data_IF_820979349918
#
_entry.id   IF_820979349918
#
_cell.length_a   1.000
_cell.length_b   1.000
_cell.length_c   1.000
_cell.angle_alpha   90.00
_cell.angle_beta   90.00
_cell.angle_gamma   90.00
#
_symmetry.space_group_name_H-M   'P 1'
#
loop_
_entity.id
_entity.type
_entity.pdbx_description
1 polymer ?
#
# COMPACT_ATOMS: atom_id res chain seq x y z
N UNK A 1 -2.01 -55.72 -58.22
CA UNK A 1 -0.91 -54.35 -57.43
C UNK A 1 -1.27 -53.10 -58.18
N UNK A 2 -2.28 -52.36 -57.52
CA UNK A 2 -2.10 -50.84 -57.52
C UNK A 2 -3.50 -50.53 -56.62
N UNK A 3 -3.10 -49.39 -56.10
CA UNK A 3 -4.24 -48.26 -55.50
C UNK A 3 -4.60 -48.53 -54.10
N UNK A 4 -3.62 -48.44 -53.19
CA UNK A 4 -4.35 -48.75 -51.63
C UNK A 4 -3.22 -47.58 -51.17
N UNK A 5 -3.54 -46.12 -51.94
CA UNK A 5 -2.95 -45.10 -51.60
C UNK A 5 -3.51 -43.73 -52.05
N UNK A 6 -4.67 -43.40 -51.22
CA UNK A 6 -5.47 -41.91 -51.81
C UNK A 6 -6.77 -42.24 -50.66
N UNK A 7 -6.90 -42.19 -49.54
CA UNK A 7 -8.13 -42.14 -48.28
C UNK A 7 -7.18 -42.09 -46.96
N UNK A 8 -6.62 -41.37 -46.91
CA UNK A 8 -5.73 -40.44 -45.49
C UNK A 8 -4.96 -39.39 -45.26
N UNK A 9 -5.08 -38.32 -46.21
CA UNK A 9 -4.78 -37.04 -46.36
C UNK A 9 -5.64 -36.18 -46.17
N UNK A 10 -6.62 -36.41 -45.64
CA UNK A 10 -8.08 -35.42 -45.80
C UNK A 10 -8.71 -35.09 -44.45
N UNK A 11 -8.18 -34.75 -43.58
CA UNK A 11 -8.62 -34.44 -41.81
C UNK A 11 -7.38 -34.06 -41.01
N UNK A 12 -6.78 -33.49 -41.31
CA UNK A 12 -5.42 -32.68 -40.61
C UNK A 12 -5.28 -31.44 -40.85
N UNK A 13 -5.96 -31.25 -41.76
CA UNK A 13 -5.45 -29.60 -42.28
C UNK A 13 -5.81 -28.37 -41.59
N UNK A 14 -7.41 -28.68 -41.30
CA UNK A 14 -8.20 -27.16 -40.90
C UNK A 14 -7.76 -26.82 -39.01
N UNK A 15 -7.34 -27.90 -38.01
CA UNK A 15 -7.03 -27.55 -36.74
C UNK A 15 -5.20 -27.10 -36.39
N UNK A 16 -4.66 -27.34 -37.12
CA UNK A 16 -3.15 -26.78 -37.24
C UNK A 16 -3.09 -24.83 -37.23
N UNK A 17 -3.92 -24.82 -38.33
CA UNK A 17 -3.81 -23.35 -39.06
C UNK A 17 -4.83 -22.48 -37.96
N UNK A 18 -5.33 -23.25 -37.14
CA UNK A 18 -6.34 -22.28 -36.20
C UNK A 18 -5.76 -21.93 -34.80
N UNK A 19 -5.04 -22.97 -34.82
CA UNK A 19 -4.00 -23.04 -33.08
C UNK A 19 -2.56 -22.17 -33.24
N UNK A 20 -2.32 -21.92 -34.57
CA UNK A 20 -1.03 -21.35 -35.32
C UNK A 20 -1.41 -19.71 -35.33
N UNK A 21 -2.70 -19.39 -35.86
CA UNK A 21 -3.15 -17.81 -35.96
C UNK A 21 -3.03 -17.44 -34.14
N UNK A 22 -4.01 -18.57 -33.23
CA UNK A 22 -4.08 -17.62 -31.82
C UNK A 22 -3.06 -17.21 -31.31
N UNK A 23 -1.77 -18.30 -31.35
CA UNK A 23 -0.13 -17.84 -30.78
C UNK A 23 0.15 -16.37 -31.34
N UNK A 24 0.08 -15.85 -32.33
CA UNK A 24 0.28 -14.41 -32.88
C UNK A 24 -0.56 -13.00 -32.70
N UNK A 25 -1.94 -13.74 -32.56
CA UNK A 25 -2.88 -13.03 -32.08
C UNK A 25 -3.00 -12.73 -30.85
N UNK A 26 -2.37 -13.26 -29.71
CA UNK A 26 -2.37 -12.94 -28.37
C UNK A 26 -2.21 -12.17 -28.05
N UNK A 27 -3.12 -10.84 -27.09
CA UNK A 27 -2.35 -9.76 -26.75
C UNK A 27 -1.63 -10.36 -25.73
N UNK A 28 -0.16 -9.55 -26.04
CA UNK A 28 0.89 -9.84 -24.54
C UNK A 28 0.44 -9.69 -23.23
N UNK A 29 0.48 -10.77 -22.65
CA UNK A 29 0.22 -10.74 -21.53
C UNK A 29 1.02 -9.90 -20.72
N UNK A 30 0.51 -8.55 -19.94
CA UNK A 30 0.72 -7.66 -19.41
C UNK A 30 2.02 -8.59 -18.28
N UNK A 31 2.98 -8.29 -19.11
CA UNK A 31 4.11 -8.72 -17.85
C UNK A 31 4.04 -7.57 -16.86
N UNK A 32 3.87 -8.28 -15.35
CA UNK A 32 3.68 -7.83 -14.15
C UNK A 32 5.18 -7.13 -14.10
N UNK A 33 4.93 -5.53 -14.21
CA UNK A 33 5.75 -4.47 -13.98
C UNK A 33 6.28 -4.63 -12.84
N UNK A 34 7.44 -5.28 -12.12
CA UNK A 34 8.05 -5.17 -10.97
C UNK A 34 7.65 -3.18 -10.34
N UNK A 35 6.82 -2.85 -9.63
CA UNK A 35 6.76 -1.81 -9.40
C UNK A 35 8.12 -1.26 -9.04
N UNK A 36 8.42 -0.20 -9.78
CA UNK A 36 9.70 0.84 -9.49
C UNK A 36 9.55 1.13 -8.05
N UNK A 37 10.51 0.06 -7.31
CA UNK A 37 10.81 0.75 -6.36
C UNK A 37 11.93 2.46 -6.35
N UNK A 38 11.12 3.43 -6.88
CA UNK A 38 11.52 4.63 -6.79
C UNK A 38 11.24 4.81 -5.16
N UNK A 39 11.04 4.14 -3.57
CA UNK A 39 11.15 4.75 -2.51
C UNK A 39 11.79 5.79 -2.74
N UNK A 40 11.20 7.10 -2.35
CA UNK A 40 11.99 8.44 -2.77
C UNK A 40 12.92 8.56 -1.19
N UNK A 41 14.01 9.59 -0.97
CA UNK A 41 14.92 9.57 -0.23
C UNK A 41 14.72 8.84 0.80
N UNK A 42 15.69 8.09 1.78
CA UNK A 42 15.12 7.88 2.69
C UNK A 42 15.29 9.26 3.82
N UNK A 43 14.35 8.63 5.25
CA UNK A 43 14.67 9.70 5.90
C UNK A 43 15.89 9.82 6.89
N UNK A 44 16.86 8.92 6.44
CA UNK A 44 17.96 9.28 7.11
C UNK A 44 18.30 7.92 8.49
N UNK A 45 18.99 8.64 9.49
CA UNK A 45 18.79 7.24 10.58
C UNK A 45 17.89 7.41 11.53
N UNK A 46 17.03 6.37 11.56
CA UNK A 46 15.99 6.06 12.03
C UNK A 46 16.47 5.50 13.81
N UNK A 47 17.76 5.36 14.48
CA UNK A 47 18.19 4.60 15.13
C UNK A 47 17.86 5.49 16.49
N UNK A 48 17.58 6.38 17.21
CA UNK A 48 17.08 6.94 18.24
C UNK A 48 15.91 6.48 18.11
N UNK A 49 14.65 6.58 16.96
CA UNK A 49 13.15 6.47 17.29
C UNK A 49 13.34 4.73 17.66
N UNK A 50 13.99 3.94 17.23
CA UNK A 50 14.11 2.43 17.05
C UNK A 50 14.68 2.09 18.44
N UNK A 51 15.56 2.75 19.38
CA UNK A 51 15.78 2.54 20.58
C UNK A 51 15.08 2.88 21.68
N UNK A 52 14.27 3.69 21.42
CA UNK A 52 13.34 4.50 22.19
C UNK A 52 12.10 3.10 22.38
N UNK A 53 11.73 3.22 21.04
CA UNK A 53 10.55 1.96 20.41
C UNK A 53 10.80 0.65 21.09
N UNK A 54 11.88 0.05 21.40
CA UNK A 54 12.30 -1.00 21.46
C UNK A 54 12.74 -1.23 23.15
N UNK A 55 12.91 0.34 24.06
CA UNK A 55 12.38 0.41 25.76
C UNK A 55 11.06 0.71 25.94
N UNK A 56 10.62 0.87 24.54
CA UNK A 56 8.77 1.22 25.07
C UNK A 56 8.58 -0.44 25.12
N UNK A 57 9.01 -1.24 23.85
CA UNK A 57 8.44 -2.48 24.14
C UNK A 57 9.11 -3.49 25.71
N UNK A 58 10.25 -3.27 26.15
CA UNK A 58 10.66 -4.22 27.34
C UNK A 58 9.99 -3.35 28.49
N UNK A 59 9.13 -2.33 28.70
CA UNK A 59 8.62 -1.86 29.18
C UNK A 59 7.03 -2.64 29.55
N UNK A 60 6.52 -2.36 28.05
CA UNK A 60 5.43 -3.43 27.90
C UNK A 60 5.26 -4.23 28.20
N UNK A 61 6.11 -5.32 27.84
CA UNK A 61 6.27 -6.98 28.06
C UNK A 61 6.03 -7.43 29.34
N UNK A 62 6.37 -6.07 30.35
CA UNK A 62 6.50 -6.41 32.14
C UNK A 62 5.16 -6.29 32.73
N UNK A 63 3.87 -5.47 31.36
CA UNK A 63 2.83 -5.43 31.93
C UNK A 63 2.84 -3.74 32.88
N UNK A 64 3.62 -3.25 32.69
CA UNK A 64 3.46 -1.81 33.45
C UNK A 64 2.87 -0.79 32.10
N UNK A 65 2.11 -1.18 31.64
CA UNK A 65 1.69 0.04 30.41
C UNK A 65 1.66 1.67 31.02
N UNK A 66 1.46 1.86 32.29
CA UNK A 66 1.55 3.17 32.86
C UNK A 66 2.82 3.88 32.45
N UNK A 67 3.84 2.73 32.94
CA UNK A 67 5.61 3.26 32.65
C UNK A 67 5.76 3.39 30.83
N UNK A 68 5.13 2.57 30.23
CA UNK A 68 5.00 2.28 28.51
C UNK A 68 4.81 3.81 28.07
N UNK A 69 3.44 4.06 28.53
CA UNK A 69 3.09 5.46 28.25
C UNK A 69 4.00 6.51 28.59
N UNK A 70 4.83 6.81 29.78
CA UNK A 70 5.46 8.23 29.75
C UNK A 70 6.63 7.47 29.32
N UNK A 71 7.61 6.17 28.58
CA UNK A 71 7.99 6.11 27.52
C UNK A 71 8.26 6.54 26.30
N UNK A 72 6.53 5.94 26.01
CA UNK A 72 6.53 6.63 24.50
C UNK A 72 6.20 8.32 24.42
N UNK A 73 5.98 9.02 25.29
CA UNK A 73 6.17 10.18 25.20
C UNK A 73 7.50 11.00 25.01
N UNK A 74 8.90 10.18 25.47
CA UNK A 74 10.18 10.81 24.99
C UNK A 74 10.18 10.46 23.60
N UNK A 75 9.47 9.04 22.57
CA UNK A 75 9.33 9.29 21.42
C UNK A 75 8.98 10.23 20.52
N UNK A 76 7.20 10.44 20.68
CA UNK A 76 6.45 11.85 20.45
C UNK A 76 7.65 12.87 20.53
N UNK A 77 8.22 13.28 21.81
CA UNK A 77 9.40 14.51 21.84
C UNK A 77 10.14 14.41 20.58
N UNK A 78 10.77 13.01 21.06
CA UNK A 78 11.89 13.48 19.86
C UNK A 78 11.46 13.35 18.16
N UNK A 79 10.79 12.93 17.91
CA UNK A 79 10.14 13.01 16.55
C UNK A 79 9.66 13.76 16.11
N UNK A 80 8.63 14.58 17.08
CA UNK A 80 8.23 16.32 16.98
C UNK A 80 9.42 17.07 16.51
N UNK A 81 10.46 17.06 17.60
CA UNK A 81 11.99 17.68 17.63
C UNK A 81 12.36 18.05 15.87
N UNK A 82 12.06 16.22 15.05
CA UNK A 82 12.63 16.27 14.01
C UNK A 82 11.95 16.30 12.82
N UNK A 83 10.10 16.80 13.26
CA UNK A 83 9.84 17.14 11.72
C UNK A 83 9.63 17.53 10.67
N UNK A 84 10.65 18.89 10.97
CA UNK A 84 10.66 19.92 10.30
C UNK A 84 11.94 19.59 9.25
N UNK A 85 12.62 18.48 9.80
CA UNK A 85 13.84 17.71 8.99
C UNK A 85 13.48 17.03 8.47
N UNK A 86 12.69 16.36 8.58
CA UNK A 86 12.18 14.82 8.58
C UNK A 86 11.47 14.87 7.11
N UNK A 87 9.84 15.39 7.53
CA UNK A 87 9.07 15.76 6.59
C UNK A 87 9.26 15.75 5.37
N UNK A 88 10.20 17.11 5.09
CA UNK A 88 10.08 17.52 3.47
C UNK A 88 11.12 16.51 3.11
N UNK A 89 11.80 15.68 3.73
CA UNK A 89 12.93 15.04 2.98
C UNK A 89 12.26 13.70 1.94
N UNK A 90 11.18 12.65 2.32
CA UNK A 90 9.82 12.12 2.05
C UNK A 90 8.71 12.10 2.78
N UNK A 91 7.86 12.97 2.30
CA UNK A 91 6.55 12.98 3.29
C UNK A 91 5.68 11.90 2.97
N UNK A 92 5.72 11.08 2.18
CA UNK A 92 4.69 9.36 2.50
C UNK A 92 5.74 9.01 3.12
N UNK A 93 7.13 8.21 3.55
CA UNK A 93 8.02 7.95 4.13
C UNK A 93 7.72 8.42 5.76
N UNK A 94 7.78 9.76 5.59
CA UNK A 94 7.27 10.41 7.25
C UNK A 94 6.10 10.29 7.89
N UNK A 95 4.91 10.33 7.04
CA UNK A 95 3.60 9.93 6.98
C UNK A 95 3.66 8.33 7.71
N UNK A 96 4.20 7.32 6.92
CA UNK A 96 3.76 5.99 7.45
C UNK A 96 4.60 5.91 8.83
N UNK A 97 5.65 6.50 9.14
CA UNK A 97 5.97 6.37 10.36
C UNK A 97 5.50 7.47 11.93
N UNK A 98 5.12 8.69 11.30
CA UNK A 98 4.19 9.56 12.21
C UNK A 98 3.02 9.05 12.63
N UNK A 99 2.11 8.12 11.65
CA UNK A 99 0.48 7.46 11.78
C UNK A 99 1.35 6.45 12.93
N UNK A 100 2.42 5.39 12.59
CA UNK A 100 2.52 4.52 13.10
C UNK A 100 2.91 4.93 14.55
N UNK A 101 3.14 5.83 14.91
CA UNK A 101 3.43 6.70 16.21
C UNK A 101 2.36 6.91 17.03
N UNK A 102 1.38 7.54 16.11
CA UNK A 102 -0.16 8.15 16.62
C UNK A 102 -0.73 6.76 16.92
N UNK A 103 -0.55 5.71 16.48
CA UNK A 103 -1.48 4.25 16.31
C UNK A 103 -1.16 3.76 18.33
N UNK A 104 0.16 3.79 18.43
CA UNK A 104 0.84 3.35 19.37
C UNK A 104 0.63 4.32 20.77
N UNK A 105 1.31 5.46 20.46
CA UNK A 105 0.73 7.00 21.13
C UNK A 105 -1.63 6.27 21.58
N UNK A 106 -2.27 6.25 20.66
CA UNK A 106 -3.55 6.00 21.31
C UNK A 106 -3.47 4.37 22.13
N UNK A 107 -2.95 3.30 21.29
CA UNK A 107 -3.28 2.60 22.42
C UNK A 107 -2.68 2.69 23.80
N UNK A 108 -1.88 3.10 24.17
CA UNK A 108 -1.10 3.16 25.19
C UNK A 108 -1.60 4.37 26.11
N UNK A 109 -2.56 5.79 25.67
CA UNK A 109 -2.99 6.69 26.31
C UNK A 109 -4.38 6.24 26.29
N UNK A 110 -4.87 5.30 25.67
CA UNK A 110 -6.61 5.08 25.95
C UNK A 110 -6.86 4.60 27.58
N UNK A 111 -8.21 5.21 28.14
CA UNK A 111 -8.72 5.01 29.22
C UNK A 111 -8.44 3.48 29.94
N UNK A 112 -7.99 2.23 29.02
CA UNK A 112 -7.97 1.53 30.13
C UNK A 112 -6.92 0.43 28.75
N UNK A 113 -5.29 0.68 28.44
CA UNK A 113 -4.86 0.41 27.22
C UNK A 113 -4.71 -1.05 27.20
N UNK A 114 -5.02 -1.79 26.47
CA UNK A 114 -4.97 -3.33 25.96
C UNK A 114 -3.52 -3.99 25.53
N UNK A 115 -3.31 -4.61 26.33
CA UNK A 115 -1.34 -5.37 26.04
C UNK A 115 -1.73 -5.35 24.57
N UNK A 116 -2.63 -6.43 24.20
CA UNK A 116 -2.17 -7.35 22.69
C UNK A 116 -2.17 -6.02 21.96
N UNK A 117 -2.95 -4.93 21.81
CA UNK A 117 -3.34 -3.79 20.79
C UNK A 117 -1.95 -2.85 21.12
N UNK A 118 -1.42 -2.53 22.37
CA UNK A 118 -0.16 -1.92 22.43
C UNK A 118 1.09 -2.75 21.56
N UNK A 119 1.02 -4.09 22.13
CA UNK A 119 2.25 -4.72 21.61
C UNK A 119 2.26 -5.18 20.04
N UNK A 120 1.46 -4.88 19.45
CA UNK A 120 0.88 -4.88 17.90
C UNK A 120 1.47 -3.82 17.51
N UNK A 121 0.76 -2.26 18.06
CA UNK A 121 0.79 -1.01 17.68
C UNK A 121 2.06 -1.07 17.71
N UNK A 122 3.25 -1.58 18.56
CA UNK A 122 4.46 -0.89 18.69
C UNK A 122 5.38 -1.79 17.75
N UNK A 123 4.84 -2.96 17.58
CA UNK A 123 5.63 -3.93 16.26
C UNK A 123 5.07 -3.44 15.38
N UNK A 124 4.50 -2.80 14.77
CA UNK A 124 3.86 -2.24 13.62
C UNK A 124 4.86 -0.82 13.23
N UNK A 125 4.52 -0.04 14.82
CA UNK A 125 6.06 0.69 14.61
C UNK A 125 7.56 0.26 14.12
N UNK A 126 7.65 -0.34 14.75
CA UNK A 126 9.09 -0.67 14.72
C UNK A 126 9.55 -1.47 13.51
N UNK A 127 8.34 -1.79 12.70
CA UNK A 127 8.21 -1.99 10.69
C UNK A 127 8.49 -0.65 10.37
N UNK A 128 7.44 -0.17 10.73
CA UNK A 128 7.66 1.23 9.89
C UNK A 128 8.87 1.92 9.99
N UNK A 129 9.92 2.12 11.42
CA UNK A 129 10.94 2.50 11.63
C UNK A 129 12.17 1.63 10.65
N UNK A 130 11.82 0.68 10.59
CA UNK A 130 12.91 -0.28 9.69
C UNK A 130 12.66 0.18 8.38
N UNK A 131 11.18 0.48 7.49
CA UNK A 131 11.49 0.39 6.07
C UNK A 131 9.64 1.69 6.27
N UNK A 132 10.61 2.79 6.51
CA UNK A 132 9.63 3.84 6.42
C UNK A 132 9.07 4.08 4.93
N UNK A 133 9.35 3.66 3.78
CA UNK A 133 8.63 3.64 2.56
C UNK A 133 7.94 2.61 2.58
N UNK A 134 7.76 1.60 2.97
CA UNK A 134 6.53 0.48 3.22
C UNK A 134 6.82 -0.55 2.15
N UNK A 135 7.92 -0.59 1.81
CA UNK A 135 8.68 -1.64 0.79
C UNK A 135 8.42 -2.93 1.43
N UNK A 136 7.97 -3.62 2.67
CA UNK A 136 8.01 -4.86 3.50
C UNK A 136 6.86 -4.76 3.84
N UNK A 137 5.59 -5.25 3.63
CA UNK A 137 4.33 -5.84 4.69
C UNK A 137 4.26 -7.01 5.83
N UNK A 138 3.74 -6.44 6.77
CA UNK A 138 4.00 -7.38 7.85
C UNK A 138 2.32 -8.21 7.72
N UNK A 139 2.25 -9.59 7.63
CA UNK A 139 1.07 -10.33 7.96
C UNK A 139 0.34 -10.29 9.28
N UNK A 140 -1.11 -9.88 9.19
CA UNK A 140 -1.84 -9.22 10.26
C UNK A 140 -3.23 -9.52 10.12
N UNK A 141 -3.33 -8.01 9.03
CA UNK A 141 -4.68 -7.53 9.18
C UNK A 141 -5.31 -8.08 7.64
N UNK A 142 -6.49 -7.18 7.97
CA UNK A 142 -7.68 -7.92 6.87
C UNK A 142 -7.60 -7.01 6.01
N UNK A 143 -7.10 -6.66 4.46
CA UNK A 143 -7.18 -6.22 3.48
C UNK A 143 -8.44 -5.98 3.21
N UNK A 144 -8.86 -4.02 3.44
CA UNK A 144 -9.94 -3.56 2.48
C UNK A 144 -10.02 -3.60 1.64
N UNK A 145 -10.85 -4.38 0.73
CA UNK A 145 -11.09 -3.89 -0.69
C UNK A 145 -12.31 -3.11 -1.26
N UNK A 146 -11.88 -1.69 -2.30
CA UNK A 146 -12.87 -1.27 -2.82
C UNK A 146 -13.05 -1.68 -4.18
N UNK A 147 -14.25 -2.35 -4.68
CA UNK A 147 -13.89 -2.72 -6.30
C UNK A 147 -12.94 -3.68 -6.60
N UNK A 148 -12.76 -3.72 -6.07
CA UNK A 148 -10.84 -5.55 -6.28
C UNK A 148 -10.05 -4.30 -5.53
N UNK A 149 -9.94 -3.16 -5.61
CA UNK A 149 -8.36 -2.45 -4.86
C UNK A 149 -8.12 -2.53 -3.50
N UNK A 150 -7.11 -3.09 -3.10
CA UNK A 150 -6.66 -2.52 -1.53
C UNK A 150 -6.53 -1.31 -1.46
N UNK A 151 -7.29 -0.82 -0.16
CA UNK A 151 -7.11 0.25 0.74
C UNK A 151 -6.70 0.49 1.65
N UNK A 152 -6.14 -1.03 2.19
CA UNK A 152 -5.49 -0.66 3.41
C UNK A 152 -4.31 -1.70 3.29
N UNK A 153 -3.19 -1.29 4.03
CA UNK A 153 -1.90 -2.40 4.12
C UNK A 153 -2.17 -4.07 4.68
N UNK A 154 -1.45 -4.82 4.36
CA UNK A 154 -1.28 -6.54 5.09
C UNK A 154 -1.61 -6.11 6.54
N UNK A 155 -1.52 -5.10 7.40
CA UNK A 155 -2.81 -5.18 8.95
C UNK A 155 -3.22 -4.33 9.11
N UNK A 156 -4.29 -3.87 7.82
CA UNK A 156 -5.38 -3.63 7.76
C UNK A 156 -5.68 -1.75 8.02
N UNK A 157 -4.30 -1.50 7.69
CA UNK A 157 -4.46 0.18 8.30
C UNK A 157 -4.57 0.71 6.88
N UNK A 158 -5.36 1.67 6.54
CA UNK A 158 -5.47 2.55 5.16
C UNK A 158 -4.14 3.11 4.83
N UNK A 159 -4.23 2.59 3.19
CA UNK A 159 -3.44 3.22 2.69
C UNK A 159 -2.47 4.61 3.18
N UNK A 160 -1.36 5.26 3.04
CA UNK A 160 -0.65 6.41 2.73
C UNK A 160 -1.30 7.66 1.54
N UNK A 161 -1.88 8.05 1.67
CA UNK A 161 -2.71 9.00 0.83
C UNK A 161 -2.13 9.27 -0.88
N UNK A 162 -0.30 9.20 -0.76
CA UNK A 162 0.19 9.63 -1.81
C UNK A 162 0.44 8.33 -2.32
N UNK A 163 0.59 7.36 -1.41
CA UNK A 163 0.63 5.77 -2.18
C UNK A 163 -0.55 5.53 -3.07
N UNK A 164 -1.93 5.70 -2.88
CA UNK A 164 -3.17 5.31 -3.08
C UNK A 164 -3.10 6.55 -4.57
N UNK A 165 -2.58 8.12 -4.38
CA UNK A 165 -2.82 8.75 -5.89
C UNK A 165 -1.69 8.80 -6.61
N UNK A 166 -0.48 8.31 -6.42
CA UNK A 166 0.58 7.52 -7.02
C UNK A 166 -0.06 6.26 -7.74
N UNK A 167 -0.46 5.23 -7.33
CA UNK A 167 -1.47 4.21 -8.14
C UNK A 167 -2.28 5.02 -9.02
N UNK A 168 -3.21 5.81 -8.26
CA UNK A 168 -4.21 6.24 -9.22
C UNK A 168 -3.54 7.00 -10.71
N UNK A 169 -2.71 7.99 -10.20
CA UNK A 169 -2.36 8.68 -11.18
C UNK A 169 -1.46 7.68 -12.32
N UNK A 170 -0.82 7.13 -11.87
CA UNK A 170 -0.43 5.52 -13.14
C UNK A 170 -1.01 4.55 -13.60
N UNK A 171 -1.80 4.28 -12.68
CA UNK A 171 -2.85 3.56 -13.75
C UNK A 171 -4.08 5.03 -14.75
N UNK A 172 -4.03 6.29 -14.53
CA UNK A 172 -4.47 6.94 -15.77
C UNK A 172 -3.51 7.46 -16.88
N UNK A 173 -2.39 7.39 -16.51
CA UNK A 173 -1.73 7.56 -17.21
C UNK A 173 -1.06 6.45 -18.64
N UNK A 174 -1.89 5.04 -18.36
CA UNK A 174 -1.83 3.70 -18.72
C UNK A 174 -3.53 3.55 -19.49
N UNK A 175 -4.33 4.11 -18.62
CA UNK A 175 -5.73 4.00 -19.37
C UNK A 175 -6.28 4.71 -20.58
N UNK A 176 -6.85 3.70 -21.58
CA UNK A 176 -7.63 4.58 -22.58
C UNK A 176 -9.00 4.40 -22.37
N UNK A 177 -9.72 5.81 -21.91
CA UNK A 177 -10.91 6.23 -21.31
C UNK A 177 -11.32 7.09 -22.56
N UNK A 178 -13.08 7.36 -22.30
CA UNK A 178 -14.08 8.23 -23.04
C UNK A 178 -14.42 9.50 -22.29
N UNK A 179 -14.54 10.60 -22.80
CA UNK A 179 -14.06 11.99 -22.53
C UNK A 179 -15.23 12.12 -20.78
N UNK A 180 -16.36 11.10 -21.04
CA UNK A 180 -17.29 11.20 -19.98
C UNK A 180 -16.72 10.24 -18.36
N UNK A 181 -15.86 9.65 -18.72
CA UNK A 181 -15.21 8.56 -17.81
C UNK A 181 -13.74 9.31 -17.12
N UNK A 182 -13.68 10.36 -18.19
CA UNK A 182 -11.95 11.06 -17.51
C UNK A 182 -12.39 11.88 -17.05
N UNK A 183 -13.84 13.03 -16.86
CA UNK A 183 -14.48 13.72 -16.20
C UNK A 183 -14.75 13.00 -14.66
N UNK A 184 -14.93 11.99 -15.22
CA UNK A 184 -15.41 11.08 -13.36
C UNK A 184 -14.09 10.84 -12.66
N UNK A 185 -13.23 10.41 -13.55
CA UNK A 185 -11.56 10.08 -12.80
C UNK A 185 -11.33 12.01 -12.27
N UNK A 186 -11.47 12.88 -13.11
CA UNK A 186 -11.47 14.17 -12.29
C UNK A 186 -12.06 14.55 -11.33
N UNK A 187 -12.71 14.32 -11.20
CA UNK A 187 -13.61 14.23 -9.85
C UNK A 187 -13.14 13.35 -9.00
N UNK A 188 -13.34 12.26 -8.88
CA UNK A 188 -12.55 11.47 -7.64
C UNK A 188 -11.42 11.71 -7.48
N UNK A 189 -10.47 12.16 -8.58
CA UNK A 189 -8.97 12.38 -8.07
C UNK A 189 -8.91 13.74 -7.11
N UNK A 190 -9.82 14.48 -7.29
CA UNK A 190 -10.19 15.60 -6.78
C UNK A 190 -10.62 15.82 -5.66
N UNK A 191 -11.55 15.03 -5.04
CA UNK A 191 -11.85 14.09 -3.92
C UNK A 191 -11.22 13.87 -3.03
N UNK A 192 -10.06 12.91 -3.84
CA UNK A 192 -9.25 11.65 -3.20
C UNK A 192 -8.27 12.92 -2.51
N UNK A 193 -7.57 13.65 -2.93
CA UNK A 193 -6.90 14.80 -3.01
C UNK A 193 -7.51 15.88 -1.79
N UNK A 194 -8.36 16.48 -1.93
CA UNK A 194 -9.12 16.88 -1.00
C UNK A 194 -9.51 16.67 0.53
N UNK A 195 -9.81 15.23 0.60
CA UNK A 195 -9.49 14.13 1.70
C UNK A 195 -8.11 13.64 2.26
N UNK A 196 -7.25 13.60 1.47
CA UNK A 196 -5.73 13.87 1.74
C UNK A 196 -5.08 15.13 2.29
N UNK A 197 -5.58 16.30 1.93
CA UNK A 197 -5.14 17.53 2.52
C UNK A 197 -5.51 17.58 3.93
N UNK A 198 -6.79 16.94 3.98
CA UNK A 198 -7.86 16.62 5.24
C UNK A 198 -7.08 15.51 6.22
N UNK A 199 -6.17 14.67 5.82
CA UNK A 199 -5.47 13.57 6.68
C UNK A 199 -6.52 12.67 6.95
N UNK A 200 -7.67 12.33 5.99
CA UNK A 200 -8.62 11.35 5.87
C UNK A 200 -8.62 10.29 5.06
N UNK A 201 -7.55 10.00 5.07
CA UNK A 201 -7.00 8.47 4.03
C UNK A 201 -7.93 7.43 3.89
N UNK A 202 -8.91 7.46 4.54
CA UNK A 202 -9.26 6.00 4.18
C UNK A 202 -10.90 6.21 3.73
N UNK A 203 -11.04 7.82 3.13
CA UNK A 203 -12.05 8.39 2.68
C UNK A 203 -11.13 9.09 1.42
N UNK A 204 -10.32 9.24 1.51
CA UNK A 204 -9.37 9.63 0.29
C UNK A 204 -9.09 8.17 -0.56
N UNK A 205 -8.93 6.73 -0.03
CA UNK A 205 -8.51 5.74 -0.70
C UNK A 205 -9.62 5.23 -1.39
N UNK A 206 -10.66 5.54 -0.47
CA UNK A 206 -12.29 4.99 -1.12
C UNK A 206 -12.93 5.80 -2.37
N UNK A 207 -12.50 7.06 -2.67
CA UNK A 207 -12.53 7.88 -3.79
C UNK A 207 -11.47 7.35 -4.70
N UNK A 208 -10.17 6.92 -4.70
CA UNK A 208 -9.14 6.53 -5.34
C UNK A 208 -9.01 5.26 -6.03
N UNK A 209 -9.36 4.34 -4.87
CA UNK A 209 -9.83 3.09 -5.12
C UNK A 209 -10.96 2.85 -6.23
N UNK A 210 -11.90 3.95 -6.30
CA UNK A 210 -13.27 3.88 -7.11
C UNK A 210 -12.58 4.31 -8.71
N UNK A 211 -11.75 5.34 -8.67
CA UNK A 211 -10.92 5.63 -9.88
C UNK A 211 -10.35 4.59 -10.69
N UNK A 212 -9.03 4.26 -10.23
CA UNK A 212 -8.42 3.07 -10.17
C UNK A 212 -9.25 1.54 -11.02
N UNK A 213 -10.79 1.16 -10.33
CA UNK A 213 -11.58 0.66 -10.45
C UNK A 213 -12.31 0.81 -12.17
N UNK A 214 -12.22 2.10 -11.83
CA UNK A 214 -13.09 2.22 -13.04
C UNK A 214 -12.36 2.43 -14.46
N UNK A 215 -10.43 2.24 -14.16
CA UNK A 215 -9.80 2.42 -15.26
C UNK A 215 -9.65 0.89 -15.59
N UNK A 216 -9.56 -0.16 -14.83
CA UNK A 216 -8.97 -1.31 -14.86
C UNK A 216 -10.26 -1.91 -15.71
N UNK A 217 -11.19 -1.48 -15.75
CA UNK A 217 -12.72 -2.05 -16.38
C UNK A 217 -13.12 -1.80 -17.86
#
# INVERSE_FOLDING_TARGET
MRNILLSTVLIIVPVGVFAAGYAILSPATPASQAASTDSGPSLGDMTPFTTITTDVQKVAETGDLAAAAIRITDLETAWDDQEKTLRPVNTAAWGNVDTAIDDVLTALRASTPDQTTVDQTLSSLQNALADPAGSGAPTGGSVIMVQGVATTDASGHALPCETMLDMFRTTRASAKMADAQNATLDTLQAKGTERCNADDDTRADDFLAQGIALMSN
#
